data_IF_266007833365
#
_entry.id   IF_266007833365
#
_cell.length_a   1.000
_cell.length_b   1.000
_cell.length_c   1.000
_cell.angle_alpha   90.00
_cell.angle_beta   90.00
_cell.angle_gamma   90.00
#
_symmetry.space_group_name_H-M   'P 1'
#
loop_
_entity.id
_entity.type
_entity.pdbx_description
1 polymer ?
#
# COMPACT_ATOMS: atom_id res chain seq x y z
N UNK A 1 27.10 12.40 2.19
CA UNK A 1 26.41 12.93 1.95
C UNK A 1 24.83 11.89 1.15
N UNK A 2 23.94 12.68 2.54
CA UNK A 2 23.00 11.52 2.79
C UNK A 2 21.87 11.58 1.88
N UNK A 3 21.65 11.15 0.29
CA UNK A 3 20.97 11.21 -0.57
C UNK A 3 19.48 10.91 -0.18
N UNK A 4 18.72 12.33 0.31
CA UNK A 4 17.30 12.36 0.55
C UNK A 4 16.56 11.81 -0.66
N UNK A 5 15.91 10.67 0.24
CA UNK A 5 15.11 9.36 -0.54
C UNK A 5 14.14 10.11 -1.56
N UNK A 6 13.26 10.99 -0.70
CA UNK A 6 12.26 12.28 -1.86
C UNK A 6 13.12 12.44 -3.37
N UNK A 7 13.71 12.47 -3.70
CA UNK A 7 14.66 12.98 -4.73
C UNK A 7 15.17 11.75 -5.77
N UNK A 8 14.94 10.54 -5.10
CA UNK A 8 15.79 9.77 -6.14
C UNK A 8 14.59 9.27 -7.24
N UNK A 9 14.36 9.24 -8.55
CA UNK A 9 13.54 8.86 -9.60
C UNK A 9 12.72 7.24 -9.47
N UNK A 10 11.52 7.58 -9.14
CA UNK A 10 10.88 6.06 -8.69
C UNK A 10 11.25 5.49 -10.17
N UNK A 11 11.13 5.83 -11.43
CA UNK A 11 11.68 5.32 -12.43
C UNK A 11 12.75 4.81 -12.61
N UNK A 12 13.08 3.47 -12.79
CA UNK A 12 14.06 2.53 -13.38
C UNK A 12 13.73 2.07 -14.77
N UNK A 13 14.98 2.49 -15.50
CA UNK A 13 15.05 2.09 -17.11
C UNK A 13 16.39 1.64 -17.72
N UNK A 14 16.18 0.50 -18.07
CA UNK A 14 17.22 -0.32 -18.19
C UNK A 14 18.07 0.56 -19.87
N UNK A 15 18.83 0.09 -20.71
CA UNK A 15 19.89 0.99 -21.65
C UNK A 15 18.52 0.64 -22.92
N UNK A 16 17.46 -0.06 -22.75
CA UNK A 16 16.96 -0.61 -24.13
C UNK A 16 15.57 0.32 -24.19
N UNK A 17 15.27 1.35 -23.11
CA UNK A 17 14.46 2.02 -23.34
C UNK A 17 13.11 1.14 -21.71
N UNK A 18 13.28 -0.09 -21.39
CA UNK A 18 12.42 -1.10 -20.60
C UNK A 18 12.35 -0.16 -19.04
N UNK A 19 11.56 0.56 -18.68
CA UNK A 19 11.32 1.08 -17.49
C UNK A 19 10.23 0.23 -16.37
N UNK A 20 10.55 0.05 -15.00
CA UNK A 20 9.75 -0.38 -14.14
C UNK A 20 9.94 0.79 -13.12
N UNK A 21 9.11 0.28 -12.07
CA UNK A 21 9.37 1.63 -10.52
C UNK A 21 10.31 0.44 -9.91
N UNK A 22 11.14 1.14 -9.15
CA UNK A 22 11.96 1.27 -8.44
C UNK A 22 11.20 0.43 -6.31
N UNK A 23 10.75 1.10 -6.57
CA UNK A 23 9.26 0.49 -5.39
C UNK A 23 8.33 -0.06 -5.77
N UNK A 24 8.23 -0.93 -4.59
CA UNK A 24 6.58 -1.74 -4.23
C UNK A 24 5.49 -0.91 -4.33
N UNK A 25 4.72 -1.56 -4.85
CA UNK A 25 3.23 -0.21 -3.98
C UNK A 25 2.91 0.83 -5.49
N UNK A 26 3.98 0.68 -6.33
CA UNK A 26 3.85 1.51 -8.08
C UNK A 26 3.49 0.51 -9.22
N UNK A 27 3.30 1.32 -10.05
CA UNK A 27 3.35 0.55 -11.72
C UNK A 27 3.58 1.70 -12.30
N UNK A 28 4.52 1.12 -13.44
CA UNK A 28 4.81 2.45 -14.13
C UNK A 28 4.16 2.50 -15.13
N UNK A 29 3.37 3.74 -15.42
CA UNK A 29 2.60 4.35 -16.77
C UNK A 29 3.68 4.62 -17.80
N UNK A 30 3.14 3.71 -18.86
CA UNK A 30 4.22 3.99 -20.40
C UNK A 30 3.56 5.47 -21.04
N UNK A 31 2.57 5.72 -20.60
CA UNK A 31 1.81 6.93 -21.09
C UNK A 31 2.62 8.06 -20.58
N UNK A 32 2.53 8.30 -19.23
CA UNK A 32 2.57 9.52 -18.60
C UNK A 32 4.31 9.46 -18.40
N UNK A 33 4.98 8.05 -18.81
CA UNK A 33 6.57 7.60 -18.17
C UNK A 33 6.43 8.35 -16.70
N UNK A 34 6.22 7.69 -15.88
CA UNK A 34 5.58 7.86 -13.83
C UNK A 34 5.85 6.69 -13.70
N UNK A 35 5.61 6.68 -12.28
CA UNK A 35 5.15 5.43 -11.47
C UNK A 35 4.59 5.83 -10.74
N UNK A 36 3.07 5.26 -10.74
CA UNK A 36 2.00 5.81 -10.49
C UNK A 36 1.60 4.69 -9.23
N UNK A 37 1.18 5.59 -8.03
CA UNK A 37 0.40 4.79 -6.59
C UNK A 37 -0.60 3.69 -7.13
N UNK A 38 -0.17 2.54 -6.71
CA UNK A 38 -1.43 1.61 -6.68
C UNK A 38 -2.22 1.54 -5.74
N UNK A 39 -3.55 2.27 -6.09
CA UNK A 39 -4.83 2.14 -5.19
C UNK A 39 -4.98 0.80 -4.65
N UNK A 40 -4.56 0.17 -3.31
CA UNK A 40 -4.65 -1.52 -3.39
C UNK A 40 -6.24 -1.20 -2.52
N UNK A 41 -7.10 0.25 -1.87
CA UNK A 41 -8.28 0.11 -2.09
C UNK A 41 -9.46 0.42 -2.81
N UNK A 42 -9.06 0.46 -4.16
CA UNK A 42 -9.64 0.45 -5.57
C UNK A 42 -9.57 -0.74 -5.98
N UNK A 43 -9.30 -2.04 -5.34
CA UNK A 43 -9.45 -3.02 -5.91
C UNK A 43 -10.65 -3.97 -6.27
N UNK A 44 -10.84 -5.09 -6.88
CA UNK A 44 -12.13 -6.04 -6.40
C UNK A 44 -12.55 -6.72 -6.24
N UNK A 45 -11.58 -7.53 -4.93
CA UNK A 45 -11.57 -7.90 -3.91
C UNK A 45 -10.78 -7.41 -2.22
N UNK A 46 -11.64 -6.62 -1.72
CA UNK A 46 -11.16 -6.30 -0.54
C UNK A 46 -10.12 -6.59 -0.27
N UNK A 47 -9.06 -5.66 0.14
CA UNK A 47 -7.78 -6.00 0.65
C UNK A 47 -7.54 -5.80 2.34
N UNK A 48 -8.85 -4.93 2.83
CA UNK A 48 -9.29 -5.27 4.45
C UNK A 48 -10.32 -6.14 5.03
N UNK A 49 -10.90 -6.50 5.60
CA UNK A 49 -12.30 -6.93 6.50
C UNK A 49 -12.69 -5.20 6.76
N UNK A 50 -12.13 -4.53 6.82
CA UNK A 50 -12.90 -3.10 7.61
C UNK A 50 -13.02 -1.89 6.56
N UNK A 51 -12.00 -1.09 6.98
CA UNK A 51 -11.98 0.33 6.27
C UNK A 51 -10.46 -0.33 6.07
N UNK A 52 -10.12 0.66 4.87
CA UNK A 52 -8.64 0.60 3.94
C UNK A 52 -8.42 2.20 3.82
N UNK A 53 -7.00 2.45 3.99
CA UNK A 53 -6.59 3.98 3.63
C UNK A 53 -5.16 3.57 3.05
N UNK A 54 -5.63 4.52 1.36
CA UNK A 54 -4.32 4.31 0.74
C UNK A 54 -3.15 5.55 1.17
N UNK A 55 -2.14 4.76 0.71
CA UNK A 55 -1.27 5.68 1.28
C UNK A 55 0.14 5.62 -0.15
N UNK A 56 0.73 7.02 -0.13
CA UNK A 56 1.60 6.34 -1.87
C UNK A 56 2.38 5.65 -0.94
N UNK A 57 2.60 4.16 -1.98
CA UNK A 57 3.71 2.74 -1.65
C UNK A 57 2.63 1.86 -0.79
N UNK A 58 1.92 1.66 -0.90
CA UNK A 58 1.07 0.94 0.67
C UNK A 58 -0.27 1.57 1.14
N UNK A 59 -0.94 0.19 1.84
CA UNK A 59 -2.19 0.70 2.47
C UNK A 59 -2.20 0.45 3.78
N UNK A 60 -3.29 1.02 4.54
CA UNK A 60 -3.47 0.51 5.89
C UNK A 60 -4.86 0.54 6.13
N UNK A 61 -5.04 -1.14 6.67
CA UNK A 61 -6.13 -1.51 7.41
C UNK A 61 -6.62 -0.91 8.60
N UNK A 62 -7.56 -0.22 8.62
CA UNK A 62 -8.20 0.30 10.43
C UNK A 62 -9.66 -0.76 10.38
N UNK A 63 -9.71 -0.74 11.89
CA UNK A 63 -10.77 -1.45 12.26
C UNK A 63 -11.20 -0.48 13.43
N UNK A 64 -12.46 -0.64 13.59
CA UNK A 64 -12.81 0.06 15.07
C UNK A 64 -12.50 -0.71 16.38
N UNK A 65 -11.39 0.43 16.81
CA UNK A 65 -11.07 0.38 17.70
C UNK A 65 -11.74 0.33 19.17
N UNK A 66 -12.87 0.92 19.13
CA UNK A 66 -14.00 0.31 20.59
C UNK A 66 -14.35 -1.30 20.47
N UNK A 67 -14.23 -2.17 19.56
CA UNK A 67 -14.67 -3.81 19.71
C UNK A 67 -13.87 -4.55 18.62
N UNK A 68 -13.06 -3.95 18.04
CA UNK A 68 -11.79 -4.93 17.08
C UNK A 68 -10.65 -4.52 17.30
N UNK A 69 -9.56 -5.56 17.19
CA UNK A 69 -8.02 -5.37 16.67
C UNK A 69 -7.52 -5.80 15.53
N UNK A 70 -6.42 -5.32 15.05
CA UNK A 70 -6.28 -5.88 13.58
C UNK A 70 -5.38 -6.80 13.68
N UNK A 71 -5.29 -7.87 12.79
CA UNK A 71 -4.49 -9.58 13.38
C UNK A 71 -3.14 -8.65 12.46
N UNK A 72 -1.93 -9.99 12.68
CA UNK A 72 -1.01 -9.94 12.12
C UNK A 72 -0.99 -9.54 10.72
N UNK A 73 -1.69 -10.32 10.17
CA UNK A 73 -1.81 -10.35 8.81
C UNK A 73 -1.58 -8.60 8.55
N UNK A 74 -2.07 -7.88 9.44
CA UNK A 74 -2.25 -6.05 8.72
C UNK A 74 -3.51 -5.99 7.89
N UNK A 75 -4.71 -7.21 7.94
CA UNK A 75 -6.29 -6.88 7.12
C UNK A 75 -7.47 -7.30 7.77
N UNK A 76 -6.82 -8.44 8.77
CA UNK A 76 -8.84 -8.94 9.39
C UNK A 76 -8.45 -8.42 10.64
N UNK A 77 -9.77 -8.09 10.62
CA UNK A 77 -10.13 -7.04 12.05
C UNK A 77 -10.74 -8.41 12.89
N UNK A 78 -10.33 -8.96 14.00
CA UNK A 78 -10.73 -9.57 14.95
C UNK A 78 -11.87 -8.85 15.94
N UNK A 79 -12.49 -9.36 16.60
CA UNK A 79 -13.41 -9.19 17.72
C UNK A 79 -12.55 -9.20 19.11
N UNK A 80 -12.43 -7.99 19.69
CA UNK A 80 -11.35 -7.90 20.95
C UNK A 80 -12.20 -8.58 22.06
N UNK A 81 -12.54 -10.23 21.91
CA UNK A 81 -13.29 -11.16 22.71
C UNK A 81 -12.59 -10.29 24.10
N UNK A 82 -12.85 -9.45 24.94
CA UNK A 82 -13.09 -8.93 26.28
C UNK A 82 -14.04 -10.04 26.90
N UNK A 83 -13.49 -11.11 26.89
CA UNK A 83 -14.27 -12.55 27.65
C UNK A 83 -15.41 -12.04 28.09
N UNK A 84 -16.48 -12.23 28.02
CA UNK A 84 -17.76 -11.89 29.11
C UNK A 84 -17.94 -12.99 30.04
N UNK A 85 -17.09 -12.92 31.13
CA UNK A 85 -17.33 -13.76 32.37
C UNK A 85 -18.07 -13.39 33.02
#
# INVERSE_FOLDING_TARGET
MEKNISEIPLEQCDKRGKCKCRLDGYVYDSQTKKCIDIDECDTLEPNCSQKCVNHPGSYECICDPSFFRLEKDNKTCVRNDKGVW
#
